data_IF_563142725208
#
_entry.id   IF_563142725208
#
_cell.length_a   1.000
_cell.length_b   1.000
_cell.length_c   1.000
_cell.angle_alpha   90.00
_cell.angle_beta   90.00
_cell.angle_gamma   90.00
#
_symmetry.space_group_name_H-M   'P 1'
#
loop_
_entity.id
_entity.type
_entity.pdbx_description
1 polymer ?
#
# COMPACT_ATOMS: atom_id res chain seq x y z
N UNK A 1 -26.46 10.07 13.55
CA UNK A 1 -24.95 9.92 13.47
C UNK A 1 -23.99 10.83 13.47
N UNK A 2 -23.40 10.72 15.32
CA UNK A 2 -22.15 11.75 15.80
C UNK A 2 -21.10 11.48 14.98
N UNK A 3 -20.54 12.64 14.73
CA UNK A 3 -19.44 13.19 14.26
C UNK A 3 -18.48 12.40 15.26
N UNK A 4 -17.34 11.22 14.86
CA UNK A 4 -16.27 11.07 15.69
C UNK A 4 -15.08 11.98 15.12
N UNK A 5 -14.74 12.91 16.26
CA UNK A 5 -13.46 13.73 16.08
C UNK A 5 -11.96 12.93 15.78
N UNK A 6 -11.45 12.98 14.51
CA UNK A 6 -9.97 12.23 14.02
C UNK A 6 -9.15 13.04 14.66
N UNK A 7 -7.91 12.40 14.86
CA UNK A 7 -6.58 13.15 14.87
C UNK A 7 -6.10 13.14 13.82
N UNK A 8 -6.44 12.79 12.02
CA UNK A 8 -6.08 13.55 10.82
C UNK A 8 -7.31 14.22 10.19
N UNK A 9 -7.39 14.49 9.56
CA UNK A 9 -8.48 14.97 8.48
C UNK A 9 -9.08 13.52 7.84
N UNK A 10 -10.26 13.62 7.75
CA UNK A 10 -10.90 12.29 7.53
C UNK A 10 -12.16 12.61 6.59
N UNK A 11 -12.02 11.99 5.27
CA UNK A 11 -13.25 11.61 4.83
C UNK A 11 -14.17 10.71 5.26
N UNK A 12 -15.12 10.82 5.71
CA UNK A 12 -16.54 10.06 5.89
C UNK A 12 -16.99 9.18 5.22
N UNK A 13 -17.56 8.15 5.06
CA UNK A 13 -18.79 8.06 3.81
C UNK A 13 -19.97 8.26 4.99
N UNK A 14 -20.74 9.10 4.58
CA UNK A 14 -21.86 9.45 5.16
C UNK A 14 -23.41 9.59 4.29
N UNK A 15 -23.25 8.79 2.76
CA UNK A 15 -24.10 8.74 2.20
C UNK A 15 -23.67 8.52 0.73
N UNK A 16 -22.66 7.78 0.45
CA UNK A 16 -22.62 7.40 -0.72
C UNK A 16 -22.30 8.64 -1.76
N UNK A 17 -21.79 9.82 -1.35
CA UNK A 17 -21.71 10.80 -2.03
C UNK A 17 -20.28 10.82 -2.86
N UNK A 18 -20.55 10.44 -4.16
CA UNK A 18 -19.06 11.21 -4.89
C UNK A 18 -18.75 12.34 -5.18
N UNK A 19 -17.31 12.91 -4.39
CA UNK A 19 -17.20 13.99 -4.39
C UNK A 19 -16.62 14.54 -5.61
N UNK A 20 -16.57 15.67 -5.98
CA UNK A 20 -15.88 16.50 -7.21
C UNK A 20 -14.42 16.33 -6.95
N UNK A 21 -13.29 15.58 -7.91
CA UNK A 21 -12.23 15.04 -7.70
C UNK A 21 -11.20 15.82 -8.89
N UNK A 22 -10.26 16.07 -8.96
CA UNK A 22 -9.55 16.06 -10.20
C UNK A 22 -8.90 14.73 -10.48
N UNK A 23 -10.01 14.34 -11.20
CA UNK A 23 -9.78 12.66 -11.83
C UNK A 23 -9.17 12.47 -13.34
N UNK A 24 -9.35 13.59 -13.83
CA UNK A 24 -8.56 14.09 -15.18
C UNK A 24 -7.33 14.54 -14.96
N UNK A 25 -6.67 15.27 -14.12
CA UNK A 25 -5.17 15.60 -13.43
C UNK A 25 -4.61 13.93 -13.12
N UNK A 26 -5.04 13.22 -12.72
CA UNK A 26 -4.58 12.18 -11.92
C UNK A 26 -4.04 10.60 -12.99
N UNK A 27 -2.44 10.21 -12.45
CA UNK A 27 -2.63 8.88 -12.99
C UNK A 27 -2.95 7.84 -11.80
N UNK A 28 -3.96 6.57 -12.35
CA UNK A 28 -4.06 5.83 -11.10
C UNK A 28 -3.42 4.78 -11.58
N UNK A 29 -2.04 4.13 -10.74
CA UNK A 29 -1.43 3.12 -10.04
C UNK A 29 -2.13 1.64 -10.25
N UNK A 30 -1.75 0.57 -11.15
CA UNK A 30 -2.11 -0.60 -10.67
C UNK A 30 -1.45 -1.90 -10.45
N UNK A 31 -1.13 -2.07 -9.47
CA UNK A 31 0.16 -3.18 -8.90
C UNK A 31 -0.23 -4.57 -9.03
N UNK A 32 0.10 -5.05 -10.48
CA UNK A 32 -0.33 -6.46 -10.53
C UNK A 32 0.55 -7.62 -11.22
N UNK A 33 0.49 -9.16 -10.58
CA UNK A 33 1.43 -9.88 -11.08
C UNK A 33 0.51 -10.91 -11.87
N UNK A 34 1.20 -11.51 -12.96
CA UNK A 34 0.98 -13.06 -13.56
C UNK A 34 -0.06 -13.80 -12.87
N UNK A 35 -0.37 -13.66 -11.61
CA UNK A 35 -0.94 -14.73 -10.86
C UNK A 35 -2.46 -14.22 -11.17
N UNK A 36 -2.66 -12.95 -11.30
CA UNK A 36 -3.73 -11.80 -11.17
C UNK A 36 -4.26 -11.99 -12.25
N UNK A 37 -4.13 -12.25 -13.27
CA UNK A 37 -4.41 -12.53 -14.89
C UNK A 37 -5.66 -13.49 -15.04
N UNK A 38 -6.73 -12.99 -15.59
CA UNK A 38 -7.53 -13.50 -15.73
C UNK A 38 -8.39 -13.61 -14.34
N UNK A 39 -8.33 -12.65 -13.14
CA UNK A 39 -8.91 -12.83 -12.05
C UNK A 39 -9.88 -11.47 -11.85
N UNK A 40 -11.23 -12.22 -11.68
CA UNK A 40 -12.69 -11.49 -11.48
C UNK A 40 -12.43 -10.17 -10.74
N UNK A 41 -11.28 -10.16 -9.90
CA UNK A 41 -11.28 -8.42 -9.00
C UNK A 41 -10.67 -7.86 -9.71
N UNK A 42 -9.50 -8.45 -10.60
CA UNK A 42 -8.39 -7.18 -11.48
C UNK A 42 -8.87 -7.06 -12.61
N UNK A 43 -10.12 -7.92 -13.26
CA UNK A 43 -10.80 -7.31 -13.84
C UNK A 43 -11.56 -6.15 -13.43
N UNK A 44 -12.32 -6.32 -12.70
CA UNK A 44 -13.51 -5.58 -11.68
C UNK A 44 -12.53 -4.07 -11.34
N UNK A 45 -11.53 -4.16 -11.16
CA UNK A 45 -10.94 -3.21 -10.76
C UNK A 45 -10.71 -2.30 -12.53
N UNK A 46 -9.83 -2.70 -13.19
CA UNK A 46 -9.45 -2.63 -14.32
C UNK A 46 -10.82 -1.88 -15.33
N UNK A 47 -11.84 -2.40 -15.45
CA UNK A 47 -13.06 -2.39 -15.84
C UNK A 47 -13.60 -0.95 -15.06
N UNK A 48 -13.47 -0.97 -14.12
CA UNK A 48 -14.02 0.50 -13.37
C UNK A 48 -13.21 1.59 -13.27
N UNK A 49 -11.67 1.28 -13.61
CA UNK A 49 -10.63 2.38 -13.78
C UNK A 49 -11.47 2.84 -15.51
N UNK A 50 -11.61 2.19 -16.44
CA UNK A 50 -12.12 2.63 -17.66
C UNK A 50 -13.43 3.54 -17.65
N UNK A 51 -14.84 2.62 -16.72
CA UNK A 51 -15.61 3.86 -16.17
C UNK A 51 -15.40 5.40 -15.60
N UNK A 52 -14.39 5.14 -14.76
CA UNK A 52 -13.83 6.40 -13.84
C UNK A 52 -13.13 7.44 -15.20
N UNK A 53 -12.66 6.82 -15.76
CA UNK A 53 -11.70 7.90 -17.01
C UNK A 53 -10.70 8.53 -16.75
N UNK A 54 -9.77 8.24 -15.45
CA UNK A 54 -8.76 8.75 -15.25
C UNK A 54 -7.78 9.43 -15.94
N UNK A 55 -7.06 10.34 -16.11
CA UNK A 55 -6.20 11.32 -16.86
C UNK A 55 -5.48 9.74 -17.46
N UNK A 56 -4.66 9.12 -17.03
CA UNK A 56 -4.09 8.01 -17.66
C UNK A 56 -4.16 6.14 -16.39
N UNK A 57 -4.18 5.03 -16.48
CA UNK A 57 -3.85 4.36 -15.75
C UNK A 57 -2.64 3.46 -15.81
N UNK A 58 -2.14 3.04 -14.96
CA UNK A 58 -0.60 2.66 -15.48
C UNK A 58 -0.35 1.10 -14.62
N UNK A 59 -0.29 0.14 -15.09
CA UNK A 59 -0.61 -1.09 -14.65
C UNK A 59 0.99 -1.87 -14.15
N UNK A 60 1.30 -1.73 -13.51
CA UNK A 60 2.67 -2.08 -13.04
C UNK A 60 3.19 -3.17 -12.56
N UNK A 61 3.10 -4.19 -13.89
CA UNK A 61 3.46 -5.34 -13.98
C UNK A 61 4.35 -6.05 -13.43
N UNK A 62 4.31 -7.34 -12.80
CA UNK A 62 5.54 -8.15 -12.65
C UNK A 62 5.13 -9.69 -13.16
N UNK A 63 5.77 -10.19 -14.04
CA UNK A 63 5.44 -11.37 -14.64
C UNK A 63 6.52 -12.00 -15.41
N UNK A 64 6.26 -13.43 -15.74
CA UNK A 64 7.35 -14.60 -16.32
C UNK A 64 7.49 -13.26 -17.60
N UNK A 65 8.94 -13.70 -18.84
CA UNK A 65 8.82 -13.85 -19.90
C UNK A 65 7.91 -14.63 -21.06
N UNK A 66 7.42 -15.77 -20.32
CA UNK A 66 6.36 -16.34 -20.63
C UNK A 66 4.79 -16.68 -20.28
N UNK A 67 4.71 -15.41 -19.96
CA UNK A 67 3.16 -15.32 -19.53
C UNK A 67 2.93 -13.85 -19.97
N UNK A 68 3.73 -12.77 -20.21
CA UNK A 68 3.75 -11.69 -20.13
C UNK A 68 2.83 -11.16 -21.57
N UNK A 69 2.65 -11.74 -22.61
CA UNK A 69 1.93 -11.65 -23.57
C UNK A 69 0.48 -12.05 -23.11
N UNK A 70 -0.07 -13.12 -22.34
CA UNK A 70 -1.04 -13.62 -22.16
C UNK A 70 -1.55 -12.66 -20.84
N UNK A 71 -0.72 -12.10 -20.13
CA UNK A 71 -1.27 -10.94 -19.40
C UNK A 71 -1.57 -9.78 -20.25
N UNK A 72 -1.18 -9.11 -21.10
CA UNK A 72 -0.89 -7.89 -22.25
C UNK A 72 -2.30 -8.35 -22.95
N UNK A 73 -2.46 -9.33 -23.64
CA UNK A 73 -3.99 -9.33 -24.52
C UNK A 73 -5.07 -9.55 -23.57
N UNK A 74 -4.92 -9.96 -22.28
CA UNK A 74 -5.74 -10.03 -21.08
C UNK A 74 -6.60 -8.67 -20.79
N UNK A 75 -5.35 -7.68 -20.77
CA UNK A 75 -5.66 -5.96 -20.29
C UNK A 75 -6.00 -5.26 -21.48
N UNK A 76 -5.61 -5.58 -22.35
CA UNK A 76 -6.28 -5.29 -23.75
C UNK A 76 -7.56 -5.51 -24.44
N UNK A 77 -7.82 -6.59 -23.84
CA UNK A 77 -9.19 -6.49 -23.61
C UNK A 77 -10.57 -6.74 -23.14
N UNK A 78 -10.14 -5.80 -21.79
CA UNK A 78 -10.69 -4.95 -20.98
C UNK A 78 -10.70 -3.30 -21.37
N UNK A 79 -11.99 -3.10 -20.98
CA UNK A 79 -12.35 -1.46 -21.76
C UNK A 79 -11.98 -0.72 -21.06
N UNK A 80 -10.64 -0.80 -20.75
CA UNK A 80 -9.87 0.68 -20.25
C UNK A 80 -8.21 1.26 -21.06
N UNK A 81 -8.33 2.48 -21.17
CA UNK A 81 -6.90 2.76 -21.51
C UNK A 81 -5.80 2.90 -20.21
N UNK A 82 -5.01 1.21 -20.39
CA UNK A 82 -4.24 1.14 -19.59
C UNK A 82 -3.07 1.11 -20.23
N UNK A 83 -1.79 1.62 -19.86
CA UNK A 83 -0.27 1.66 -20.33
C UNK A 83 -0.10 0.77 -19.17
N UNK A 84 0.75 -0.54 -19.72
CA UNK A 84 1.79 -1.48 -19.37
C UNK A 84 2.74 -1.17 -19.03
N UNK A 85 3.48 -1.70 -17.71
CA UNK A 85 4.77 -1.09 -17.61
C UNK A 85 5.37 -2.52 -16.55
N UNK A 86 6.27 -2.93 -17.69
CA UNK A 86 6.66 -4.84 -17.30
C UNK A 86 8.28 -4.47 -16.26
N UNK A 87 7.68 -4.01 -14.81
CA UNK A 87 8.22 -4.31 -14.23
C UNK A 87 10.00 -4.70 -13.66
N UNK A 88 10.07 -6.08 -14.25
CA UNK A 88 10.78 -6.44 -14.26
C UNK A 88 11.58 -7.45 -15.64
N UNK A 89 10.91 -7.23 -16.50
CA UNK A 89 11.51 -6.69 -17.91
C UNK A 89 13.39 -7.02 -17.61
N UNK A 90 13.30 -8.03 -18.80
CA UNK A 90 15.10 -8.21 -18.67
C UNK A 90 15.80 -6.72 -19.11
N UNK A 91 15.21 -5.90 -19.82
CA UNK A 91 15.59 -4.27 -20.15
C UNK A 91 15.92 -3.52 -19.12
N UNK A 92 14.26 -3.28 -18.14
CA UNK A 92 14.24 -2.60 -17.05
C UNK A 92 15.64 -2.90 -16.11
N UNK A 93 15.20 -4.20 -15.69
CA UNK A 93 16.36 -4.81 -14.99
C UNK A 93 17.98 -4.21 -15.49
N UNK A 94 18.15 -4.84 -16.48
CA UNK A 94 19.68 -3.79 -16.85
C UNK A 94 19.97 -2.35 -16.34
N UNK A 95 18.68 -1.21 -17.34
CA UNK A 95 18.44 0.31 -16.74
C UNK A 95 19.07 0.47 -15.14
N UNK A 96 17.78 -0.54 -14.28
CA UNK A 96 18.44 -0.54 -12.73
C UNK A 96 19.88 -0.84 -12.31
N UNK A 97 20.33 -2.21 -12.78
CA UNK A 97 21.49 -2.28 -12.52
C UNK A 97 22.67 -1.09 -12.99
N UNK A 98 22.47 -0.60 -13.79
CA UNK A 98 23.42 0.55 -14.18
C UNK A 98 23.33 1.97 -13.48
N UNK A 99 22.05 2.08 -12.54
CA UNK A 99 21.93 3.27 -12.27
C UNK A 99 22.15 2.25 -10.22
N UNK A 100 22.47 1.32 -9.92
CA UNK A 100 22.96 0.87 -8.82
C UNK A 100 21.98 0.72 -8.01
N UNK A 101 20.71 0.57 -8.64
CA UNK A 101 18.73 -0.02 -7.99
C UNK A 101 18.78 -1.23 -8.43
N UNK A 102 19.34 -1.89 -9.06
CA UNK A 102 19.07 -3.56 -9.01
C UNK A 102 19.02 -4.28 -7.43
N UNK A 103 18.00 -5.16 -7.61
CA UNK A 103 17.96 -5.79 -6.25
C UNK A 103 16.72 -7.15 -6.39
N UNK A 104 16.53 -6.98 -5.27
CA UNK A 104 14.94 -7.96 -4.93
C UNK A 104 13.66 -7.25 -5.89
N UNK A 105 13.37 -8.49 -6.21
CA UNK A 105 12.17 -7.84 -7.31
C UNK A 105 10.89 -8.22 -6.11
N UNK A 106 9.86 -6.84 -5.68
CA UNK A 106 8.53 -6.69 -4.67
C UNK A 106 7.58 -5.69 -5.20
N UNK A 107 6.41 -5.81 -4.67
CA UNK A 107 5.56 -4.84 -4.84
C UNK A 107 6.59 -3.61 -4.44
N UNK A 108 7.33 -3.41 -3.67
CA UNK A 108 7.47 -2.09 -3.42
C UNK A 108 8.34 -1.20 -4.28
N UNK A 109 9.25 -1.94 -4.78
CA UNK A 109 9.93 -1.84 -6.11
C UNK A 109 9.12 -1.53 -7.09
N UNK A 110 8.14 -2.27 -7.46
CA UNK A 110 7.43 -2.39 -8.43
C UNK A 110 6.37 -1.27 -8.81
N UNK A 111 5.85 -0.90 -7.59
CA UNK A 111 5.00 0.42 -7.08
C UNK A 111 6.27 1.68 -7.53
N UNK A 112 7.09 1.66 -6.87
CA UNK A 112 8.19 2.56 -6.94
C UNK A 112 8.46 2.79 -8.50
N UNK A 113 8.63 2.19 -9.23
CA UNK A 113 9.03 2.35 -10.90
C UNK A 113 8.20 3.05 -11.18
N UNK A 114 6.90 2.56 -11.12
CA UNK A 114 5.10 2.83 -11.35
C UNK A 114 5.04 4.47 -10.74
N UNK A 115 5.46 4.37 -9.82
CA UNK A 115 5.16 5.81 -9.06
C UNK A 115 5.72 7.26 -9.71
N UNK A 116 7.73 6.83 -10.07
CA UNK A 116 8.33 7.54 -10.92
C UNK A 116 7.74 8.10 -11.94
N UNK A 117 7.07 6.86 -13.18
CA UNK A 117 6.26 7.31 -14.97
C UNK A 117 5.34 8.16 -13.96
N UNK A 118 4.34 8.00 -13.38
CA UNK A 118 3.38 8.18 -13.38
C UNK A 118 2.83 9.69 -13.07
N UNK A 119 4.51 9.80 -11.80
CA UNK A 119 4.40 11.35 -11.10
C UNK A 119 5.52 12.44 -12.16
N UNK A 120 6.02 11.76 -13.22
CA UNK A 120 6.16 12.60 -14.33
C UNK A 120 5.11 12.66 -15.57
N UNK A 121 4.07 12.15 -15.23
CA UNK A 121 2.81 12.65 -16.21
C UNK A 121 1.65 13.15 -15.79
N UNK A 122 1.44 13.35 -14.59
CA UNK A 122 0.32 13.47 -14.09
C UNK A 122 0.73 14.23 -12.61
N UNK A 123 -0.53 15.47 -12.49
CA UNK A 123 -0.15 16.30 -10.95
C UNK A 123 -0.59 15.67 -9.99
N UNK A 124 -1.20 14.12 -10.10
CA UNK A 124 -1.53 13.77 -8.98
C UNK A 124 -1.39 12.17 -9.47
N UNK A 125 -1.24 10.94 -8.33
CA UNK A 125 -1.02 9.77 -8.59
C UNK A 125 -1.91 9.07 -7.40
N UNK A 126 -2.91 8.33 -7.58
CA UNK A 126 -3.21 7.36 -6.97
C UNK A 126 -3.20 5.53 -7.00
N UNK A 127 -2.90 5.51 -6.04
CA UNK A 127 -2.25 3.57 -5.95
C UNK A 127 -3.75 2.59 -5.48
N UNK A 128 -3.93 2.01 -6.17
CA UNK A 128 -4.90 0.70 -6.20
C UNK A 128 -4.68 -0.76 -5.95
N UNK A 129 -4.95 -1.36 -4.90
CA UNK A 129 -4.82 -3.20 -5.28
C UNK A 129 -5.64 -3.42 -6.02
N UNK A 130 -5.02 -4.46 -7.04
CA UNK A 130 -5.84 -5.37 -7.92
C UNK A 130 -6.82 -6.38 -7.45
N UNK A 131 -6.73 -6.89 -6.11
CA UNK A 131 -7.49 -7.84 -5.26
C UNK A 131 -8.58 -7.67 -4.71
N UNK A 132 -9.21 -5.84 -4.95
CA UNK A 132 -10.38 -5.87 -4.31
C UNK A 132 -11.58 -6.15 -4.96
N UNK A 133 -12.29 -7.18 -4.58
CA UNK A 133 -14.17 -7.72 -4.87
C UNK A 133 -15.04 -6.64 -5.07
N UNK A 134 -14.76 -6.05 -4.10
CA UNK A 134 -15.70 -4.76 -3.59
C UNK A 134 -15.19 -3.49 -4.06
N UNK A 135 -14.75 -3.42 -5.12
CA UNK A 135 -14.23 -2.23 -5.66
C UNK A 135 -14.97 -1.49 -6.71
N UNK A 136 -15.52 -0.07 -6.26
CA UNK A 136 -16.34 0.71 -6.65
C UNK A 136 -15.45 1.94 -7.47
N UNK A 137 -16.37 2.96 -8.60
CA UNK A 137 -16.23 3.66 -9.00
C UNK A 137 -16.01 5.48 -8.31
N UNK A 138 -16.75 5.01 -6.61
CA UNK A 138 -16.28 6.20 -5.90
C UNK A 138 -14.85 6.17 -5.42
N UNK A 139 -14.13 4.72 -5.53
CA UNK A 139 -13.05 4.77 -4.75
C UNK A 139 -11.67 6.32 -4.91
N UNK A 140 -11.84 6.26 -6.68
CA UNK A 140 -10.69 7.10 -7.27
C UNK A 140 -11.03 8.45 -6.83
N UNK A 141 -12.50 8.98 -6.69
CA UNK A 141 -12.72 10.01 -6.55
C UNK A 141 -12.74 10.35 -5.29
N UNK A 142 -12.65 9.72 -4.69
CA UNK A 142 -12.83 9.60 -2.61
C UNK A 142 -11.45 10.09 -2.82
N UNK A 143 -10.60 8.99 -3.29
CA UNK A 143 -8.88 9.26 -2.33
C UNK A 143 -8.53 10.29 -3.28
N UNK A 144 -8.70 10.81 -4.17
CA UNK A 144 -7.94 12.61 -4.89
C UNK A 144 -8.68 13.19 -4.43
N UNK A 145 -10.05 13.64 -3.40
CA UNK A 145 -10.70 14.85 -3.32
C UNK A 145 -9.90 15.50 -2.25
N UNK A 146 -8.92 14.78 -1.31
CA UNK A 146 -8.30 15.68 0.18
C UNK A 146 -7.02 16.77 -1.22
N UNK A 147 -6.93 16.13 -1.95
CA UNK A 147 -5.65 16.59 -2.98
C UNK A 147 -6.35 17.72 -3.41
N UNK A 148 -7.43 18.07 -4.19
CA UNK A 148 -8.16 19.16 -4.33
C UNK A 148 -8.60 20.56 -3.54
N UNK A 149 -8.07 19.90 -2.46
CA UNK A 149 -8.27 20.82 -0.97
C UNK A 149 -7.18 21.28 -0.22
N UNK A 150 -6.04 21.19 -1.24
CA UNK A 150 -4.69 21.71 -0.98
C UNK A 150 -3.96 20.78 0.46
N UNK A 151 -4.37 19.19 0.41
CA UNK A 151 -3.56 18.02 1.15
C UNK A 151 -2.80 17.27 0.12
N UNK A 152 -1.14 17.20 0.62
CA UNK A 152 -0.46 16.49 -0.02
C UNK A 152 -0.51 14.89 -0.65
N UNK A 153 -1.04 14.13 0.72
CA UNK A 153 -1.20 12.86 1.02
C UNK A 153 -2.51 12.49 1.54
N UNK A 154 -3.40 11.54 0.88
CA UNK A 154 -4.49 10.83 1.19
C UNK A 154 -4.19 9.17 1.31
N UNK A 155 -4.39 8.83 2.66
CA UNK A 155 -4.45 7.43 2.86
C UNK A 155 -5.93 6.72 3.09
N UNK A 156 -6.51 5.41 1.93
CA UNK A 156 -7.45 4.82 2.25
C UNK A 156 -7.54 4.01 3.60
N UNK A 157 -8.77 3.86 4.12
CA UNK A 157 -8.84 3.13 4.92
C UNK A 157 -9.92 2.49 4.62
N UNK A 158 -10.49 1.22 5.29
CA UNK A 158 -11.69 0.14 4.77
C UNK A 158 -12.00 -1.04 6.26
N UNK A 159 -13.35 -1.42 6.64
CA UNK A 159 -13.53 -2.44 6.78
C UNK A 159 -13.59 -4.47 6.55
N UNK A 160 -12.18 -4.63 6.95
CA UNK A 160 -12.15 -6.24 7.03
C UNK A 160 -12.99 -7.16 7.20
N UNK A 161 -13.96 -6.91 6.49
CA UNK A 161 -14.91 -8.53 7.29
C UNK A 161 -15.40 -9.06 6.46
N UNK A 162 -15.07 -10.37 6.43
CA UNK A 162 -15.24 -11.36 5.22
C UNK A 162 -15.70 -12.55 5.59
N UNK A 163 -16.88 -13.35 5.19
CA UNK A 163 -17.82 -14.41 5.73
C UNK A 163 -17.80 -14.68 7.14
N UNK A 164 -18.22 -13.19 7.50
CA UNK A 164 -18.21 -13.67 8.99
C UNK A 164 -16.77 -13.31 10.02
N UNK A 165 -16.08 -13.19 9.51
CA UNK A 165 -14.34 -12.88 10.05
C UNK A 165 -13.62 -11.74 10.34
N UNK A 166 -13.14 -10.98 11.72
CA UNK A 166 -12.11 -10.30 11.12
C UNK A 166 -10.66 -10.84 10.23
N UNK A 167 -10.78 -9.65 9.62
CA UNK A 167 -9.43 -10.01 8.51
C UNK A 167 -8.13 -8.75 8.96
N UNK A 168 -7.51 -9.15 7.64
CA UNK A 168 -6.48 -7.84 8.59
C UNK A 168 -5.41 -8.33 9.66
N UNK A 169 -4.59 -9.57 9.98
CA UNK A 169 -4.36 -9.61 11.00
C UNK A 169 -2.81 -9.25 11.10
N UNK A 170 -2.26 -8.64 10.18
CA UNK A 170 -0.90 -7.75 10.31
C UNK A 170 -1.18 -6.34 10.62
N UNK A 171 -2.21 -5.85 10.40
CA UNK A 171 -2.38 -4.22 11.11
C UNK A 171 -2.84 -5.04 12.34
N UNK A 172 -4.15 -5.85 12.80
CA UNK A 172 -4.71 -5.89 13.79
C UNK A 172 -3.92 -5.80 15.03
N UNK A 173 -2.89 -7.25 14.47
CA UNK A 173 -2.23 -8.05 15.70
C UNK A 173 -0.48 -7.33 15.94
N UNK A 174 -0.35 -6.55 14.84
CA UNK A 174 1.39 -6.03 14.84
C UNK A 174 1.17 -4.78 15.26
N UNK A 175 0.82 -4.04 14.07
CA UNK A 175 1.03 -2.81 13.98
C UNK A 175 0.07 -1.96 14.32
N UNK A 176 -1.20 -2.22 14.72
CA UNK A 176 -1.80 -1.38 15.85
C UNK A 176 -0.92 -0.98 17.54
N UNK A 177 -1.42 -2.45 17.81
CA UNK A 177 -0.62 -2.62 19.17
C UNK A 177 1.08 -2.70 19.54
N UNK A 178 2.09 -2.21 18.16
CA UNK A 178 3.10 -2.03 17.85
C UNK A 178 3.36 -0.76 18.55
N UNK A 179 2.14 0.65 17.79
CA UNK A 179 2.22 1.51 17.76
C UNK A 179 1.78 1.88 19.22
N UNK A 180 0.70 1.37 19.48
CA UNK A 180 0.29 1.56 20.82
C UNK A 180 1.13 1.51 21.94
N UNK A 181 1.79 0.20 21.66
CA UNK A 181 2.99 0.20 22.99
C UNK A 181 4.44 1.15 22.67
N UNK A 182 4.28 1.25 21.50
CA UNK A 182 5.29 3.11 21.55
C UNK A 182 4.91 4.07 22.11
N UNK A 183 3.14 4.14 22.09
CA UNK A 183 3.09 5.74 22.28
C UNK A 183 2.55 5.70 23.94
N UNK A 184 2.79 4.04 24.48
CA UNK A 184 2.88 4.02 26.20
C UNK A 184 3.43 4.96 26.85
N UNK A 185 5.25 4.72 26.43
CA UNK A 185 6.24 5.04 26.43
C UNK A 185 6.79 6.53 26.20
N UNK A 186 6.26 7.17 25.01
CA UNK A 186 6.82 7.92 24.22
C UNK A 186 6.01 8.96 23.64
N UNK A 187 6.47 10.78 23.81
CA UNK A 187 5.44 11.54 23.09
C UNK A 187 6.52 12.10 22.17
N UNK A 188 6.39 11.36 20.99
CA UNK A 188 6.87 11.40 19.52
C UNK A 188 5.71 11.74 18.41
N UNK A 189 5.79 12.65 18.13
CA UNK A 189 4.99 13.37 17.35
C UNK A 189 5.02 12.25 15.68
N UNK A 190 5.90 11.49 15.45
CA UNK A 190 5.50 10.59 14.48
C UNK A 190 4.93 9.17 15.04
N UNK A 191 4.99 8.62 16.39
CA UNK A 191 4.09 7.86 16.58
C UNK A 191 2.72 7.84 16.83
N UNK A 192 2.75 9.18 17.53
CA UNK A 192 1.12 9.72 17.07
C UNK A 192 0.35 9.58 15.69
N UNK A 193 1.25 10.54 14.86
CA UNK A 193 0.90 10.04 13.37
C UNK A 193 0.54 8.80 12.52
N UNK A 194 1.77 7.96 13.26
CA UNK A 194 1.43 6.43 13.32
C UNK A 194 -0.31 5.73 13.63
N UNK A 195 -0.16 6.17 14.46
CA UNK A 195 -0.86 5.73 16.16
C UNK A 195 -2.92 6.52 15.07
N UNK A 196 -2.70 8.08 14.29
CA UNK A 196 -3.98 7.98 13.71
C UNK A 196 -4.85 7.77 12.82
N UNK A 197 -4.10 6.75 12.27
CA UNK A 197 -5.17 6.21 11.02
C UNK A 197 -5.59 4.59 11.17
N UNK A 198 -7.00 4.75 10.56
CA UNK A 198 -8.09 4.05 11.05
C UNK A 198 -7.47 2.25 10.15
N UNK A 199 -6.97 2.59 9.37
CA UNK A 199 -6.28 1.08 8.94
C UNK A 199 -5.10 1.51 7.98
N UNK A 200 -3.50 1.52 8.90
CA UNK A 200 -2.85 2.05 7.96
C UNK A 200 -1.72 1.14 6.85
N UNK A 201 -2.27 0.24 6.93
CA UNK A 201 -1.80 -1.56 6.35
C UNK A 201 -2.53 -1.35 4.81
N UNK A 202 -3.85 -0.17 4.50
CA UNK A 202 -4.06 -0.27 3.40
C UNK A 202 -3.51 0.05 2.05
N UNK A 203 -3.88 -0.92 1.14
CA UNK A 203 -2.68 -0.53 -0.14
C UNK A 203 -2.99 0.84 -0.77
N UNK A 204 -3.97 1.69 -0.54
CA UNK A 204 -4.51 2.59 -1.60
C UNK A 204 -4.12 3.84 -0.78
N UNK A 205 -3.61 4.56 -1.99
CA UNK A 205 -3.75 6.00 -1.15
C UNK A 205 -3.02 7.12 -2.38
N UNK A 206 -3.50 8.12 -1.87
CA UNK A 206 -3.24 8.93 -3.37
C UNK A 206 -2.23 9.98 -2.68
N UNK A 207 -1.66 10.95 -3.47
CA UNK A 207 -0.83 11.79 -3.39
C UNK A 207 -0.47 13.02 -4.55
N UNK A 208 0.17 14.33 -4.60
CA UNK A 208 0.37 15.12 -4.97
C UNK A 208 1.74 14.02 -5.47
N UNK A 209 2.31 14.74 -7.33
CA UNK A 209 3.65 14.07 -7.59
C UNK A 209 4.99 14.20 -6.89
N UNK A 210 5.09 16.11 -6.36
CA UNK A 210 5.85 16.39 -5.88
C UNK A 210 6.27 15.14 -4.43
N UNK A 211 5.43 15.00 -3.76
CA UNK A 211 5.76 13.90 -2.35
C UNK A 211 5.48 12.57 -3.35
N UNK A 212 4.88 12.29 -4.50
CA UNK A 212 4.93 10.85 -4.85
C UNK A 212 6.64 10.59 -5.26
N UNK A 213 7.33 11.44 -5.52
CA UNK A 213 9.12 11.40 -5.45
C UNK A 213 9.82 11.42 -4.97
N UNK A 214 9.04 11.98 -3.54
CA UNK A 214 10.21 11.64 -1.94
C UNK A 214 10.09 10.85 -1.24
N UNK A 215 9.32 9.83 -1.96
CA UNK A 215 8.92 8.40 -1.36
C UNK A 215 9.79 7.72 -1.37
N UNK A 216 10.32 6.69 -0.61
CA UNK A 216 11.74 5.81 -0.27
C UNK A 216 10.75 4.52 0.33
N UNK A 217 10.60 3.42 -0.39
CA UNK A 217 9.33 2.56 -0.08
C UNK A 217 10.64 1.44 -0.23
N UNK A 218 10.15 0.09 0.87
CA UNK A 218 11.14 -1.00 0.85
C UNK A 218 10.55 -1.56 -0.57
N UNK A 219 11.69 -2.33 -0.84
CA UNK A 219 11.44 -3.26 -2.26
C UNK A 219 10.89 -4.49 -1.83
N UNK A 220 10.19 -4.59 -1.06
CA UNK A 220 8.81 -5.72 -0.98
C UNK A 220 7.87 -5.53 0.28
N UNK A 221 7.54 -5.84 1.13
CA UNK A 221 6.35 -5.64 1.75
C UNK A 221 7.03 -4.45 2.96
N UNK A 222 5.88 -3.74 3.30
CA UNK A 222 5.65 -2.56 4.16
C UNK A 222 5.78 -1.60 3.64
N UNK A 223 6.00 -1.30 2.10
CA UNK A 223 5.49 -0.12 1.19
C UNK A 223 4.22 0.72 2.14
N UNK A 224 3.70 0.12 2.90
CA UNK A 224 2.54 1.33 3.32
C UNK A 224 2.43 2.30 4.19
N UNK A 225 3.46 1.36 5.56
CA UNK A 225 4.01 1.77 6.51
C UNK A 225 5.28 3.04 6.21
N UNK A 226 6.04 2.67 5.26
CA UNK A 226 7.11 3.14 5.12
C UNK A 226 6.57 4.66 4.07
N UNK A 227 5.80 4.70 3.36
CA UNK A 227 5.14 5.79 2.55
C UNK A 227 4.25 6.91 3.90
N UNK A 228 3.62 6.35 4.83
CA UNK A 228 3.20 6.69 5.95
C UNK A 228 4.42 7.89 6.71
N UNK A 229 5.77 7.22 6.57
CA UNK A 229 7.00 7.54 7.30
C UNK A 229 7.14 8.78 6.83
N UNK A 230 7.32 8.59 5.76
CA UNK A 230 7.64 9.71 4.12
C UNK A 230 6.81 10.94 3.93
N UNK A 231 5.51 10.53 4.25
CA UNK A 231 3.89 11.60 4.04
C UNK A 231 4.53 12.24 5.64
N UNK A 232 4.72 11.86 6.48
CA UNK A 232 4.75 12.96 7.77
C UNK A 232 5.88 13.41 7.65
N UNK A 233 7.07 13.43 7.16
CA UNK A 233 8.09 14.22 6.96
C UNK A 233 7.73 15.27 5.81
N UNK A 234 7.11 15.18 4.36
CA UNK A 234 6.99 16.30 3.59
C UNK A 234 5.60 16.58 4.21
N UNK A 235 4.26 15.92 4.22
CA UNK A 235 3.46 16.43 4.44
C UNK A 235 2.77 17.11 6.09
N UNK A 236 3.31 16.29 6.74
CA UNK A 236 2.79 16.20 8.19
C UNK A 236 1.53 15.86 8.25
N UNK A 237 0.66 16.57 9.74
CA UNK A 237 -0.60 16.19 10.00
C UNK A 237 -1.15 17.02 9.29
N UNK A 238 -1.31 18.40 8.97
CA UNK A 238 -2.17 19.43 8.27
C UNK A 238 -2.03 18.93 6.98
N UNK A 239 -1.26 18.46 5.96
CA UNK A 239 -1.08 18.18 4.51
C UNK A 239 -1.28 16.74 4.73
N UNK A 240 -1.77 16.00 5.73
CA UNK A 240 -2.39 14.19 5.50
C UNK A 240 -3.88 13.98 5.63
N UNK A 241 -4.78 13.40 5.12
CA UNK A 241 -5.96 13.14 5.16
C UNK A 241 -6.01 11.32 5.12
N UNK A 242 -7.05 11.07 5.58
CA UNK A 242 -7.40 9.50 5.73
C UNK A 242 -8.68 9.48 5.03
N UNK A 243 -9.25 8.59 4.21
CA UNK A 243 -10.76 8.42 3.13
C UNK A 243 -11.26 7.43 3.75
N UNK A 244 -12.44 6.77 4.07
CA UNK A 244 -13.39 6.00 3.99
C UNK A 244 -13.63 5.49 2.35
N UNK A 245 -12.97 4.24 2.60
CA UNK A 245 -13.74 3.22 1.22
C UNK A 245 -14.18 2.22 1.48
N UNK A 246 -15.32 2.02 2.64
CA UNK A 246 -15.89 1.75 3.05
C UNK A 246 -15.99 -0.14 3.41
N UNK A 247 -16.39 -1.37 3.05
CA UNK A 247 -16.00 -2.43 2.91
C UNK A 247 -14.73 -2.70 2.12
N UNK A 248 -13.91 -3.74 2.21
CA UNK A 248 -12.70 -4.24 1.29
C UNK A 248 -12.67 -6.06 1.11
N UNK A 249 -13.28 -6.63 0.84
CA UNK A 249 -12.91 -8.00 0.32
C UNK A 249 -11.66 -8.09 -0.79
N UNK A 250 -10.74 -9.42 -0.28
CA UNK A 250 -10.18 -9.85 -1.18
C UNK A 250 -10.06 -10.69 -1.86
N UNK A 251 -9.62 -11.00 -3.16
CA UNK A 251 -9.72 -12.28 -3.77
C UNK A 251 -8.64 -13.22 -3.06
N UNK A 252 -8.62 -14.06 -2.27
CA UNK A 252 -7.65 -15.23 -1.67
C UNK A 252 -6.80 -15.80 -2.47
N UNK A 253 -7.27 -15.74 -3.57
CA UNK A 253 -5.92 -16.85 -4.72
C UNK A 253 -4.52 -16.21 -4.26
N UNK A 254 -4.50 -14.54 -3.99
CA UNK A 254 -3.11 -14.29 -3.99
C UNK A 254 -2.14 -14.86 -3.20
N UNK A 255 -2.74 -14.60 -2.04
CA UNK A 255 -2.02 -15.43 -0.19
C UNK A 255 -1.07 -16.34 -0.56
N UNK A 256 -1.16 -16.98 -1.43
CA UNK A 256 -0.50 -18.01 -1.71
C UNK A 256 0.91 -18.45 -1.64
N UNK A 257 1.62 -17.47 -1.71
CA UNK A 257 3.18 -17.07 -2.01
C UNK A 257 4.11 -17.94 -1.30
N UNK A 258 5.49 -17.82 -1.22
CA UNK A 258 6.80 -18.35 -0.62
C UNK A 258 6.70 -16.92 0.02
N UNK A 259 7.04 -16.85 1.68
CA UNK A 259 6.56 -15.69 2.47
C UNK A 259 5.59 -15.51 3.48
N UNK A 260 5.31 -16.48 3.97
CA UNK A 260 3.95 -16.71 5.19
C UNK A 260 4.04 -15.15 6.04
N UNK A 261 3.03 -14.97 6.49
CA UNK A 261 2.82 -13.81 7.63
C UNK A 261 3.91 -12.95 8.54
N UNK A 262 5.08 -14.31 9.19
CA UNK A 262 5.89 -14.22 9.29
C UNK A 262 6.72 -13.03 8.69
N UNK A 263 7.34 -13.45 6.97
CA UNK A 263 8.14 -13.01 6.71
C UNK A 263 7.45 -11.32 5.96
N UNK A 264 6.12 -11.26 6.12
CA UNK A 264 5.37 -10.09 5.80
C UNK A 264 5.58 -9.82 6.98
N UNK A 265 5.46 -9.84 8.18
CA UNK A 265 5.68 -9.04 9.67
C UNK A 265 7.26 -8.19 9.31
N UNK A 266 8.30 -9.36 9.42
CA UNK A 266 9.36 -9.01 9.72
C UNK A 266 9.67 -7.80 8.78
N UNK A 267 9.13 -7.16 7.25
CA UNK A 267 9.35 -6.48 6.92
C UNK A 267 8.44 -4.93 6.90
N UNK A 268 7.45 -5.52 7.37
CA UNK A 268 6.27 -4.23 8.37
C UNK A 268 7.04 -3.64 9.77
N UNK A 269 7.27 -4.78 10.68
CA UNK A 269 8.34 -4.00 12.06
C UNK A 269 9.69 -3.68 10.97
N UNK A 270 10.24 -3.96 9.81
CA UNK A 270 11.51 -2.99 9.88
C UNK A 270 11.04 -1.98 9.51
N UNK A 271 10.00 -1.49 8.26
CA UNK A 271 9.64 -0.64 7.76
C UNK A 271 9.53 0.44 8.56
N UNK A 272 8.79 0.32 9.41
CA UNK A 272 8.01 1.01 10.93
C UNK A 272 9.57 1.34 11.93
N UNK A 273 10.23 0.69 11.96
CA UNK A 273 11.39 0.96 12.58
C UNK A 273 11.99 1.85 11.86
N UNK A 274 12.31 2.04 10.53
CA UNK A 274 13.10 2.57 9.63
C UNK A 274 12.65 4.11 9.89
N UNK A 275 11.04 4.21 9.73
CA UNK A 275 10.27 5.19 9.39
C UNK A 275 10.49 5.90 11.23
N UNK A 276 10.78 5.63 12.14
CA UNK A 276 10.81 5.64 13.76
C UNK A 276 12.73 6.56 13.42
N UNK A 277 13.26 5.85 12.89
CA UNK A 277 14.78 6.12 13.05
C UNK A 277 14.82 7.28 12.32
N UNK A 278 14.37 7.59 10.98
CA UNK A 278 14.28 8.75 9.95
C UNK A 278 14.02 10.31 11.08
N UNK A 279 13.13 9.52 11.67
CA UNK A 279 12.48 10.84 13.20
C UNK A 279 13.04 10.78 13.84
N UNK A 280 14.69 10.49 14.50
CA UNK A 280 15.51 10.31 15.43
C UNK A 280 14.96 9.80 16.71
N UNK A 281 14.02 8.63 16.77
CA UNK A 281 13.36 7.91 17.81
C UNK A 281 14.13 6.68 18.08
N UNK A 282 15.00 6.82 18.73
CA UNK A 282 15.51 5.19 19.19
C UNK A 282 14.88 4.35 20.16
N UNK A 283 15.15 3.10 20.08
CA UNK A 283 13.99 2.33 20.12
C UNK A 283 14.90 1.22 21.09
N UNK A 284 14.36 0.69 21.99
CA UNK A 284 14.88 -0.28 23.09
C UNK A 284 13.91 -1.37 22.14
N UNK A 285 14.46 -2.12 21.72
CA UNK A 285 13.49 -3.46 21.29
C UNK A 285 13.17 -4.98 21.93
N UNK A 286 14.18 -4.84 22.89
CA UNK A 286 13.99 -6.01 23.98
C UNK A 286 12.86 -5.36 25.04
N UNK A 287 12.71 -4.21 25.37
CA UNK A 287 12.11 -4.20 26.47
C UNK A 287 10.42 -3.15 25.29
N UNK A 288 10.33 -3.02 24.14
CA UNK A 288 9.29 -2.76 23.16
C UNK A 288 8.73 -3.92 22.52
N UNK A 289 9.50 -5.07 22.75
CA UNK A 289 8.82 -6.56 22.79
C UNK A 289 7.99 -7.23 23.59
N UNK A 290 8.20 -7.07 24.91
CA UNK A 290 7.65 -7.54 25.98
C UNK A 290 6.41 -6.51 25.57
N UNK A 291 6.32 -5.01 26.13
CA UNK A 291 5.45 -4.55 25.80
C UNK A 291 4.23 -4.43 24.95
N UNK A 292 4.91 -4.87 23.96
CA UNK A 292 4.04 -5.50 22.84
C UNK A 292 3.42 -6.58 22.59
N UNK A 293 3.92 -7.23 23.19
CA UNK A 293 3.23 -9.01 23.61
C UNK A 293 1.94 -8.97 24.97
N UNK A 294 1.89 -7.51 26.04
CA UNK A 294 0.93 -7.26 26.90
C UNK A 294 0.13 -6.74 25.96
N UNK A 295 0.28 -5.77 25.12
CA UNK A 295 -0.69 -5.06 24.59
C UNK A 295 -1.14 -5.48 23.30
N UNK A 296 -0.65 -6.27 22.54
CA UNK A 296 -1.33 -7.41 21.62
C UNK A 296 -2.41 -8.04 22.18
N UNK A 297 -1.95 -9.03 23.22
CA UNK A 297 -2.54 -9.74 24.18
C UNK A 297 -4.37 -9.07 24.52
N UNK A 298 -3.88 -7.99 24.81
CA UNK A 298 -5.25 -6.87 25.43
C UNK A 298 -6.36 -6.76 24.00
N UNK A 299 -5.56 -6.65 22.92
CA UNK A 299 -6.21 -6.83 21.97
C UNK A 299 -6.95 -7.88 21.30
N UNK A 300 -6.26 -8.74 21.12
CA UNK A 300 -7.00 -9.97 20.81
C UNK A 300 -8.22 -10.02 22.04
N UNK A 301 -8.25 -9.86 23.39
CA UNK A 301 -9.07 -10.12 24.75
C UNK A 301 -10.52 -9.09 23.69
N UNK A 302 -10.10 -7.43 23.43
CA UNK A 302 -11.26 -6.56 22.82
C UNK A 302 -11.67 -7.03 21.87
N UNK A 303 -10.97 -7.60 20.65
CA UNK A 303 -11.28 -8.10 19.22
C UNK A 303 -12.48 -9.62 19.57
N UNK A 304 -11.96 -10.18 20.19
CA UNK A 304 -12.95 -11.23 21.26
C UNK A 304 -14.42 -10.97 21.15
N UNK A 305 -14.25 -9.59 22.02
CA UNK A 305 -15.66 -9.32 22.79
C UNK A 305 -16.32 -8.43 21.77
N UNK A 306 -15.59 -7.59 20.73
CA UNK A 306 -16.26 -7.08 19.77
C UNK A 306 -16.73 -8.15 18.60
N UNK A 307 -16.14 -9.17 18.19
CA UNK A 307 -16.51 -10.18 17.35
C UNK A 307 -17.46 -11.02 17.98
N UNK A 308 -17.72 -11.07 19.26
CA UNK A 308 -18.92 -11.62 20.14
C UNK A 308 -20.28 -11.03 19.78
N UNK A 309 -20.21 -9.66 20.07
CA UNK A 309 -21.45 -9.04 20.39
C UNK A 309 -21.51 -8.58 18.40
N UNK A 310 -20.78 -8.60 17.49
CA UNK A 310 -21.26 -8.64 16.14
C UNK A 310 -21.59 -9.84 15.35
N UNK A 311 -21.12 -10.99 16.55
CA UNK A 311 -22.02 -12.33 15.88
C UNK A 311 -20.63 -12.85 14.56
N UNK A 312 -19.57 -12.34 14.97
CA UNK A 312 -18.22 -13.13 14.24
C UNK A 312 -18.00 -13.96 14.89
N UNK A 313 -16.96 -15.14 14.08
CA UNK A 313 -16.31 -15.97 14.18
C UNK A 313 -14.81 -15.49 14.51
N UNK A 314 -14.26 -15.71 15.90
CA UNK A 314 -12.96 -15.58 16.05
C UNK A 314 -12.26 -16.45 17.07
N UNK A 315 -11.47 -16.81 16.43
CA UNK A 315 -10.50 -18.08 17.57
C UNK A 315 -9.42 -17.24 18.19
N UNK A 316 -9.65 -16.86 19.13
CA UNK A 316 -9.08 -16.63 19.85
C UNK A 316 -7.53 -17.28 20.47
N UNK A 317 -7.48 -18.60 20.24
CA UNK A 317 -6.18 -19.02 20.51
C UNK A 317 -5.13 -19.01 19.28
N UNK A 318 -5.34 -19.16 18.03
CA UNK A 318 -4.74 -18.62 16.95
C UNK A 318 -4.39 -17.43 16.61
N UNK A 319 -5.31 -16.72 17.25
CA UNK A 319 -4.83 -14.69 17.76
C UNK A 319 -3.58 -14.80 18.55
N UNK A 320 -3.69 -15.65 19.36
CA UNK A 320 -2.61 -15.45 20.47
C UNK A 320 -1.15 -16.05 20.18
N UNK A 321 -1.50 -17.16 19.02
CA UNK A 321 -0.04 -17.92 19.05
C UNK A 321 0.55 -16.78 17.57
N UNK A 322 -0.58 -16.32 16.84
CA UNK A 322 -0.11 -15.28 15.46
C UNK A 322 0.63 -14.24 16.67
N UNK A 323 0.18 -13.54 17.81
CA UNK A 323 0.73 -12.34 18.70
C UNK A 323 2.15 -12.80 18.89
N UNK A 324 2.07 -14.16 19.37
CA UNK A 324 3.73 -14.41 19.83
C UNK A 324 4.76 -15.14 18.96
N UNK A 325 4.23 -15.27 17.24
CA UNK A 325 4.95 -15.40 16.69
C UNK A 325 5.46 -13.84 15.84
N UNK A 326 4.53 -12.95 15.99
CA UNK A 326 5.28 -11.66 15.64
C UNK A 326 5.76 -10.89 16.75
N UNK A 327 5.73 -11.14 17.76
CA UNK A 327 6.67 -10.91 18.57
C UNK A 327 8.30 -11.02 18.15
N UNK A 328 8.54 -12.25 17.16
CA UNK A 328 9.96 -12.12 16.63
C UNK A 328 10.46 -10.93 15.80
N UNK A 329 9.44 -10.77 15.05
CA UNK A 329 9.44 -9.46 14.59
C UNK A 329 9.93 -8.38 14.94
N UNK A 330 9.77 -7.53 16.25
CA UNK A 330 10.13 -6.27 17.30
C UNK A 330 11.52 -6.57 17.45
N UNK A 331 12.96 -6.27 16.36
CA UNK A 331 14.22 -6.32 16.39
C UNK A 331 14.60 -5.14 15.52
N UNK A 332 16.21 -4.91 15.96
CA UNK A 332 16.32 -4.00 14.94
C UNK A 332 16.19 -4.66 13.54
N UNK A 333 15.88 -3.78 12.42
CA UNK A 333 16.08 -4.07 11.17
C UNK A 333 17.24 -3.99 10.48
N UNK A 334 17.46 -5.46 9.76
CA UNK A 334 18.70 -6.38 9.23
C UNK A 334 20.02 -5.16 8.45
N UNK A 335 19.17 -4.44 7.49
CA UNK A 335 19.59 -3.54 6.50
C UNK A 335 18.62 -2.36 6.46
N UNK A 336 18.62 -1.02 5.99
CA UNK A 336 17.93 -0.54 5.26
C UNK A 336 18.03 -0.43 3.58
N UNK A 337 17.06 -1.55 2.91
CA UNK A 337 16.87 -1.70 1.35
C UNK A 337 15.74 -0.97 0.74
N UNK A 338 15.58 0.27 1.33
CA UNK A 338 14.70 0.80 0.92
C UNK A 338 15.94 1.53 -0.77
N UNK A 339 14.71 2.03 -1.82
CA UNK A 339 15.07 2.16 -2.72
C UNK A 339 15.07 3.90 -2.24
N UNK A 340 15.86 4.88 -3.09
CA UNK A 340 15.87 5.74 -2.73
C UNK A 340 14.69 6.90 -3.22
N UNK A 341 15.03 7.96 -2.88
CA UNK A 341 13.54 8.99 -3.70
C UNK A 341 13.83 9.42 -4.80
N UNK A 342 13.34 9.22 -5.82
CA UNK A 342 13.10 10.03 -7.61
C UNK A 342 13.83 11.06 -7.67
N UNK A 343 13.59 12.15 -6.72
CA UNK A 343 14.61 13.33 -6.85
C UNK A 343 16.33 13.15 -5.94
N UNK A 344 16.65 11.80 -5.80
CA UNK A 344 17.59 11.08 -5.36
C UNK A 344 18.74 10.76 -6.11
N UNK A 345 17.73 9.83 -7.29
CA UNK A 345 18.30 8.88 -8.99
C UNK A 345 18.47 10.12 -10.14
N UNK A 346 19.37 9.40 -10.73
CA UNK A 346 19.85 10.07 -11.51
C UNK A 346 18.51 9.34 -13.24
N UNK A 347 18.14 8.42 -12.50
CA UNK A 347 17.00 6.98 -13.51
C UNK A 347 15.67 8.18 -14.25
N UNK A 348 15.89 8.23 -15.32
CA UNK A 348 14.57 9.07 -16.06
C UNK A 348 13.98 8.13 -16.58
N UNK A 349 12.47 8.28 -15.62
CA UNK A 349 11.17 8.06 -16.12
C UNK A 349 10.73 7.46 -16.95
N UNK A 350 11.42 8.40 -18.80
CA UNK A 350 11.11 7.97 -19.92
C UNK A 350 11.94 6.73 -20.37
N UNK A 351 12.94 6.67 -19.53
CA UNK A 351 13.96 5.38 -19.65
C UNK A 351 13.08 3.74 -19.46
N UNK A 352 12.50 3.88 -18.17
CA UNK A 352 11.53 3.20 -17.75
C UNK A 352 10.90 2.73 -18.93
N UNK A 353 10.37 3.15 -19.16
CA UNK A 353 8.95 3.09 -20.22
C UNK A 353 9.32 2.81 -21.76
N UNK A 354 10.35 2.90 -22.07
CA UNK A 354 11.12 2.64 -23.21
C UNK A 354 11.49 1.59 -22.95
N UNK A 355 12.58 0.72 -21.64
CA UNK A 355 13.31 -0.36 -21.58
C UNK A 355 11.81 -1.43 -21.40
N UNK A 356 11.16 -1.31 -20.73
CA UNK A 356 9.56 -1.90 -20.71
C UNK A 356 8.80 -2.26 -21.86
N UNK A 357 8.62 -1.23 -22.60
CA UNK A 357 7.95 -1.21 -23.99
C UNK A 357 8.68 -2.03 -25.03
N UNK A 358 10.11 -1.64 -25.27
CA UNK A 358 10.91 -2.39 -26.12
C UNK A 358 11.21 -3.74 -25.88
N UNK A 359 11.05 -4.01 -24.56
CA UNK A 359 10.73 -5.54 -24.08
C UNK A 359 9.24 -6.45 -24.41
N UNK A 360 8.12 -5.53 -24.02
CA UNK A 360 7.09 -5.86 -24.44
C UNK A 360 6.95 -6.41 -26.04
N UNK A 361 7.71 -5.29 -26.94
CA UNK A 361 7.66 -5.70 -28.37
C UNK A 361 8.34 -6.72 -28.31
N UNK A 362 9.58 -6.96 -28.09
CA UNK A 362 10.18 -8.37 -28.56
C UNK A 362 9.73 -9.62 -28.49
N UNK A 363 9.04 -9.80 -27.27
CA UNK A 363 8.04 -10.73 -26.79
C UNK A 363 7.34 -11.15 -28.33
N UNK A 364 6.46 -9.89 -28.33
CA UNK A 364 5.30 -10.65 -29.33
C UNK A 364 5.54 -10.62 -30.57
N UNK A 365 7.08 -10.85 -30.94
CA UNK A 365 7.77 -10.64 -32.24
C UNK A 365 8.30 -12.08 -32.67
N UNK A 366 7.72 -13.00 -31.30
CA UNK A 366 8.61 -14.64 -31.21
C UNK A 366 7.01 -15.51 -31.52
#
# INVERSE_FOLDING_TARGET
MEYVQERVATLHDFGDASPAAPVDRATVVVPLTDRDHASLAAEQVLSTLGDVDPQSVLVALRAGGGTVDDVREWVDSIDVDADLLWCNAPAVRSLLDEHGLNGEAGKGRDVWLALGVAAARSEFVAVHDADATTYGPDHVPRLLFPLARDYSFAKGYYARVENRRLYGRLCRLLYEPLVAALGESRDDPIVDYLGAFRYALAGEFAATSDLVRQLRPPRGWGLEVATLGDAFREAGFDGTAQVDLGIHEHDHRAVSGRGGLSDMADEVAAALFGALADHGVAVDHDALRERYRTTARRFVDQYAADAAFNGLEFDRVAEHEQVDAYAESVRPPASDDRLPAWTETDLDPDAVCRASQDALDSVAGE
#
